data_IF_252960716476
#
_entry.id   IF_252960716476
#
_cell.length_a   1.000
_cell.length_b   1.000
_cell.length_c   1.000
_cell.angle_alpha   90.00
_cell.angle_beta   90.00
_cell.angle_gamma   90.00
#
_symmetry.space_group_name_H-M   'P 1'
#
loop_
_entity.id
_entity.type
_entity.pdbx_description
1 polymer ?
#
# COMPACT_ATOMS: atom_id res chain seq x y z
N UNK A 1 -7.00 4.92 23.33
CA UNK A 1 -7.89 5.81 22.34
C UNK A 1 -6.33 6.86 21.53
N UNK A 2 -6.59 7.09 20.46
CA UNK A 2 -5.97 8.31 19.75
C UNK A 2 -6.67 9.74 19.71
N UNK A 3 -5.75 10.48 20.22
CA UNK A 3 -6.38 12.18 20.36
C UNK A 3 -6.54 12.45 19.44
N UNK A 4 -7.22 12.67 19.17
CA UNK A 4 -7.61 13.62 17.30
C UNK A 4 -7.40 14.92 17.44
N UNK A 5 -7.32 15.37 18.81
CA UNK A 5 -7.33 17.07 19.36
C UNK A 5 -6.29 17.63 18.08
N UNK A 6 -5.05 16.92 18.20
CA UNK A 6 -3.91 17.71 17.66
C UNK A 6 -3.50 16.92 16.15
N UNK A 7 -4.85 16.42 15.80
CA UNK A 7 -4.66 15.86 13.98
C UNK A 7 -4.14 14.13 14.66
N UNK A 8 -5.11 13.55 13.24
CA UNK A 8 -4.80 11.95 13.65
C UNK A 8 -3.12 11.43 13.34
N UNK A 9 -3.41 10.78 14.22
CA UNK A 9 -1.00 10.78 14.37
C UNK A 9 -1.17 9.45 13.06
N UNK A 10 0.00 9.96 12.23
CA UNK A 10 -0.09 8.92 11.24
C UNK A 10 1.61 8.32 11.22
N UNK A 11 1.71 6.84 10.96
CA UNK A 11 3.05 6.48 10.95
C UNK A 11 2.90 6.27 9.18
N UNK A 12 4.11 6.84 8.52
CA UNK A 12 4.36 6.74 7.44
C UNK A 12 5.91 6.61 6.63
N UNK A 13 6.09 5.88 5.13
CA UNK A 13 7.26 6.16 4.41
C UNK A 13 8.04 7.76 4.54
N UNK A 14 9.40 7.84 3.96
CA UNK A 14 9.47 9.37 3.47
C UNK A 14 8.85 9.98 2.69
N UNK A 15 8.91 10.99 2.20
CA UNK A 15 8.47 11.45 1.29
C UNK A 15 9.04 10.95 0.16
N UNK A 16 8.15 11.03 -1.16
CA UNK A 16 7.97 10.51 -2.49
C UNK A 16 7.56 9.47 -2.51
N UNK A 17 7.21 8.46 -1.54
CA UNK A 17 6.37 7.51 -1.05
C UNK A 17 4.92 7.33 -2.12
N UNK A 18 4.42 6.82 -3.06
CA UNK A 18 2.92 6.40 -3.28
C UNK A 18 1.93 6.22 -2.32
N UNK A 19 2.30 5.30 -1.22
CA UNK A 19 1.37 4.77 -0.37
C UNK A 19 0.86 6.31 0.78
N UNK A 20 1.40 7.11 1.00
CA UNK A 20 1.85 7.99 1.67
C UNK A 20 1.14 9.25 1.11
N UNK A 21 1.28 9.67 -0.12
CA UNK A 21 1.06 10.77 -0.99
C UNK A 21 -0.50 10.55 -1.02
N UNK A 22 -1.10 8.90 -1.29
CA UNK A 22 -2.35 8.71 -1.53
C UNK A 22 -3.13 8.79 -0.06
N UNK A 23 -2.60 8.38 1.21
CA UNK A 23 -3.10 8.46 2.29
C UNK A 23 -3.51 9.92 2.55
N UNK A 24 -2.64 11.35 2.25
CA UNK A 24 -2.07 12.37 2.67
C UNK A 24 -3.38 13.38 1.80
N UNK A 25 -3.18 12.81 0.54
CA UNK A 25 -4.58 13.22 -0.48
C UNK A 25 -6.01 12.83 0.32
N UNK A 26 -6.37 11.81 0.44
CA UNK A 26 -7.56 10.95 0.89
C UNK A 26 -8.22 11.61 2.00
N UNK A 27 -7.02 12.29 3.12
CA UNK A 27 -7.36 13.03 4.39
C UNK A 27 -7.74 13.94 4.12
N UNK A 28 -6.76 14.83 3.50
CA UNK A 28 -7.11 16.28 3.20
C UNK A 28 -8.33 16.43 2.06
N UNK A 29 -8.59 15.66 1.30
CA UNK A 29 -10.12 16.02 0.32
C UNK A 29 -11.00 15.43 1.98
N UNK A 30 -11.32 14.60 2.90
CA UNK A 30 -11.47 14.49 4.31
C UNK A 30 -12.07 15.64 4.97
N UNK A 31 -10.93 16.74 5.24
CA UNK A 31 -10.61 17.34 5.55
C UNK A 31 -10.34 16.65 7.51
N UNK A 32 -9.87 15.80 7.61
CA UNK A 32 -9.35 15.49 8.42
C UNK A 32 -7.94 15.72 8.44
N UNK A 33 -7.81 16.60 9.77
CA UNK A 33 -6.47 16.91 10.66
C UNK A 33 -5.73 15.95 10.71
N UNK A 34 -4.06 15.67 9.99
CA UNK A 34 -3.32 14.98 10.42
C UNK A 34 -2.13 15.35 10.64
N UNK A 35 -1.36 14.56 11.30
CA UNK A 35 0.29 15.03 11.73
C UNK A 35 1.21 13.94 11.40
N UNK A 36 2.70 13.89 11.01
CA UNK A 36 3.19 12.87 11.13
C UNK A 36 4.00 12.60 12.68
N UNK A 37 3.73 11.18 12.99
CA UNK A 37 3.92 10.88 14.12
C UNK A 37 5.00 9.76 14.24
N UNK A 38 5.51 9.30 12.94
CA UNK A 38 6.22 8.29 12.83
C UNK A 38 7.04 7.78 11.21
N UNK A 39 8.16 8.18 11.02
CA UNK A 39 8.29 8.00 9.32
C UNK A 39 9.87 6.93 9.44
N UNK A 40 9.43 5.59 8.55
CA UNK A 40 10.48 4.75 8.51
C UNK A 40 9.92 4.30 6.71
N UNK A 41 11.16 4.17 6.65
CA UNK A 41 11.30 3.83 5.13
C UNK A 41 11.28 2.10 5.25
N UNK A 42 11.35 1.54 6.24
CA UNK A 42 10.68 -0.27 6.43
C UNK A 42 9.57 -0.23 6.43
N UNK A 43 8.65 -1.46 5.95
CA UNK A 43 7.64 -1.65 6.22
C UNK A 43 7.22 -2.51 7.73
N UNK A 44 8.53 -2.92 8.32
CA UNK A 44 8.60 -3.17 9.44
C UNK A 44 8.45 -2.07 10.66
N UNK A 45 9.05 -1.58 10.50
CA UNK A 45 8.89 -0.14 11.47
C UNK A 45 7.67 0.79 10.88
N UNK A 46 7.04 0.55 10.16
CA UNK A 46 5.54 0.85 10.32
C UNK A 46 4.50 0.27 10.61
N UNK A 47 4.77 -1.15 10.72
CA UNK A 47 3.81 -2.14 11.12
C UNK A 47 4.36 -2.02 13.35
N UNK A 48 5.36 -1.91 13.21
CA UNK A 48 5.56 -1.87 14.73
C UNK A 48 5.06 -0.48 15.26
N UNK A 49 5.05 0.37 14.37
CA UNK A 49 4.48 1.92 15.07
C UNK A 49 2.76 1.58 15.29
N UNK A 50 2.31 1.13 14.50
CA UNK A 50 0.82 0.76 14.30
C UNK A 50 0.30 -0.90 15.38
N UNK A 51 1.85 -1.19 15.52
CA UNK A 51 1.27 -2.25 16.86
C UNK A 51 1.30 -1.72 17.85
N UNK A 52 2.22 -0.71 18.24
CA UNK A 52 2.35 0.01 19.48
C UNK A 52 1.15 1.42 19.94
N UNK A 53 0.57 1.32 18.67
CA UNK A 53 -0.55 2.41 18.58
C UNK A 53 0.08 3.98 18.00
N UNK A 54 0.86 3.86 18.10
CA UNK A 54 1.79 5.45 17.79
C UNK A 54 0.89 5.92 16.52
N UNK A 55 0.13 5.40 15.85
CA UNK A 55 -0.46 6.12 14.49
C UNK A 55 -1.36 5.49 13.89
N UNK A 56 -2.04 5.52 12.68
CA UNK A 56 -2.39 4.73 11.97
C UNK A 56 -1.41 4.53 10.49
N UNK A 57 -1.61 4.19 9.51
CA UNK A 57 -1.12 3.58 8.23
C UNK A 57 -1.69 3.04 7.23
N UNK A 58 -1.30 3.64 6.39
CA UNK A 58 -1.31 2.91 4.84
C UNK A 58 -0.52 1.56 4.62
N UNK A 59 -1.33 0.86 4.84
CA UNK A 59 -0.07 -0.73 4.42
C UNK A 59 -1.52 -1.59 3.64
N UNK A 60 -0.93 -2.68 2.60
CA UNK A 60 -1.04 -3.54 2.00
C UNK A 60 -1.73 -3.99 2.70
N UNK A 61 -2.98 -5.03 2.50
CA UNK A 61 -3.45 -5.90 3.19
C UNK A 61 -2.53 -7.53 3.46
N UNK A 62 -1.68 -7.90 2.51
CA UNK A 62 -0.68 -8.93 2.66
C UNK A 62 0.35 -8.55 3.95
N UNK A 63 0.32 -7.05 4.24
CA UNK A 63 1.33 -6.28 5.34
C UNK A 63 0.69 -6.28 6.64
N UNK A 64 -0.35 -6.49 6.56
CA UNK A 64 -1.51 -6.39 8.09
C UNK A 64 -0.55 -7.65 9.16
N UNK A 65 -0.53 -7.15 10.24
CA UNK A 65 0.15 -8.45 11.15
C UNK A 65 -1.36 -8.68 11.95
N UNK A 66 -1.44 -9.65 12.56
CA UNK A 66 -2.41 -9.91 13.73
C UNK A 66 -2.61 -9.27 14.52
N UNK A 67 -4.02 -8.66 15.10
CA UNK A 67 -4.49 -7.31 16.31
C UNK A 67 -4.12 -6.30 15.32
N UNK A 68 -4.57 -6.11 14.17
CA UNK A 68 -4.46 -4.49 13.17
C UNK A 68 -5.62 -4.46 13.22
N UNK A 69 -6.58 -3.55 13.12
CA UNK A 69 -7.31 -3.70 12.86
C UNK A 69 -7.57 -2.39 11.27
N UNK A 70 -8.49 -2.67 10.08
CA UNK A 70 -8.89 -1.95 9.23
C UNK A 70 -9.87 -0.63 9.66
N UNK A 71 -9.61 0.40 9.56
CA UNK A 71 -10.08 1.62 9.51
C UNK A 71 -11.16 1.93 8.28
N UNK A 72 -12.31 2.54 8.43
CA UNK A 72 -12.44 2.83 7.38
C UNK A 72 -14.25 3.92 7.39
N UNK A 73 -14.55 4.36 7.05
CA UNK A 73 -16.19 5.15 6.93
C UNK A 73 -16.54 5.00 8.32
N UNK A 74 -16.77 3.76 8.73
CA UNK A 74 -17.30 4.01 10.20
C UNK A 74 -16.82 4.43 11.81
N UNK A 75 -15.51 4.61 11.16
CA UNK A 75 -14.49 5.31 12.33
C UNK A 75 -14.38 7.04 11.32
N UNK A 76 -14.83 7.39 10.56
CA UNK A 76 -14.97 8.66 9.89
C UNK A 76 -13.24 8.75 9.17
N UNK A 77 -13.40 7.49 8.51
CA UNK A 77 -11.94 7.85 7.86
C UNK A 77 -12.50 7.69 6.32
N UNK A 78 -11.19 7.85 5.24
CA UNK A 78 -11.70 8.10 4.06
C UNK A 78 -11.12 6.18 3.62
N UNK A 79 -11.82 5.51 2.67
CA UNK A 79 -11.74 4.24 1.60
C UNK A 79 -10.06 4.93 1.01
N UNK A 80 -8.92 3.94 0.99
CA UNK A 80 -8.09 4.47 0.06
C UNK A 80 -8.12 3.70 -1.20
N UNK A 81 -8.01 4.16 -2.29
CA UNK A 81 -8.40 2.95 -3.22
C UNK A 81 -7.28 2.57 -3.36
N UNK A 82 -7.38 1.16 -4.50
CA UNK A 82 -6.45 0.46 -4.86
C UNK A 82 -5.04 0.80 -5.58
N UNK A 83 -4.11 0.26 -5.35
CA UNK A 83 -2.57 0.80 -5.69
C UNK A 83 -2.37 -0.39 -7.31
N UNK A 84 -2.35 0.02 -7.96
CA UNK A 84 -1.84 -0.76 -9.51
C UNK A 84 -0.68 -1.23 -9.09
N UNK A 85 0.34 -2.04 -9.19
CA UNK A 85 1.76 -2.72 -9.33
C UNK A 85 1.62 -3.19 -10.48
N UNK A 86 2.47 -2.81 -11.31
CA UNK A 86 2.94 -2.89 -13.11
C UNK A 86 4.91 -3.56 -12.38
N UNK A 87 4.66 -4.92 -13.29
CA UNK A 87 5.86 -5.54 -13.59
C UNK A 87 6.42 -4.48 -15.34
N UNK A 88 7.80 -4.48 -15.26
CA UNK A 88 8.22 -3.72 -16.20
C UNK A 88 9.30 -4.67 -16.53
N UNK A 89 9.65 -5.45 -17.92
CA UNK A 89 10.70 -5.84 -18.25
C UNK A 89 11.50 -5.08 -19.90
N UNK A 90 13.01 -5.64 -20.00
CA UNK A 90 13.06 -4.60 -21.12
C UNK A 90 13.17 -6.12 -22.32
N UNK A 91 12.17 -6.27 -23.44
CA UNK A 91 12.42 -6.74 -24.34
C UNK A 91 13.35 -6.23 -25.56
N UNK A 92 14.11 -7.35 -26.23
CA UNK A 92 13.81 -8.54 -26.65
C UNK A 92 15.39 -9.18 -25.66
N UNK A 93 15.70 -8.73 -24.37
CA UNK A 93 16.77 -8.88 -23.50
C UNK A 93 16.18 -10.46 -22.90
N UNK A 94 14.97 -10.23 -22.49
CA UNK A 94 14.63 -11.56 -21.88
C UNK A 94 14.47 -12.98 -22.21
N UNK A 95 15.72 -13.51 -21.14
CA UNK A 95 16.08 -14.74 -21.53
C UNK A 95 15.05 -15.69 -21.05
N UNK A 96 14.73 -17.28 -21.48
CA UNK A 96 13.93 -18.15 -20.83
C UNK A 96 13.75 -18.39 -19.59
N UNK A 97 15.22 -17.85 -18.87
CA UNK A 97 14.99 -17.74 -17.26
C UNK A 97 14.32 -17.10 -16.39
N UNK A 98 14.35 -15.68 -17.08
CA UNK A 98 13.62 -13.97 -17.05
C UNK A 98 12.11 -14.38 -16.96
N UNK A 99 11.70 -15.08 -18.27
CA UNK A 99 10.53 -15.37 -18.53
C UNK A 99 9.92 -16.35 -17.33
N UNK A 100 10.20 -17.34 -16.86
CA UNK A 100 9.79 -17.81 -15.91
C UNK A 100 9.63 -16.92 -14.34
N UNK A 101 10.41 -16.32 -14.79
CA UNK A 101 10.84 -15.37 -13.13
C UNK A 101 9.60 -14.67 -13.07
N UNK A 102 9.37 -14.20 -14.06
CA UNK A 102 8.41 -13.22 -14.60
C UNK A 102 6.70 -13.57 -14.42
N UNK A 103 6.51 -14.88 -14.84
CA UNK A 103 5.43 -16.20 -14.40
C UNK A 103 5.07 -16.40 -13.11
N UNK A 104 6.16 -16.83 -12.39
CA UNK A 104 6.24 -16.94 -11.09
C UNK A 104 5.77 -15.92 -10.22
N UNK A 105 6.17 -14.71 -10.45
CA UNK A 105 5.91 -13.27 -9.49
C UNK A 105 4.66 -13.42 -10.18
N UNK A 106 4.34 -13.17 -11.36
CA UNK A 106 2.44 -13.27 -11.63
C UNK A 106 2.18 -14.21 -10.81
N UNK A 107 2.36 -15.24 -10.66
CA UNK A 107 1.38 -16.12 -10.29
C UNK A 107 1.36 -16.20 -8.87
N UNK A 108 2.45 -15.61 -7.85
CA UNK A 108 2.40 -15.30 -6.99
C UNK A 108 1.60 -14.23 -6.11
N UNK A 109 1.78 -13.16 -7.15
CA UNK A 109 0.26 -12.10 -6.72
C UNK A 109 -0.79 -12.94 -6.99
N UNK A 110 -0.83 -13.33 -8.23
CA UNK A 110 -2.82 -13.34 -8.02
C UNK A 110 -3.31 -14.67 -7.35
N UNK A 111 -2.41 -15.65 -6.71
CA UNK A 111 -2.34 -16.40 -5.79
C UNK A 111 -2.59 -15.39 -4.13
N UNK A 112 -1.95 -14.61 -3.71
CA UNK A 112 -1.72 -13.60 -2.89
C UNK A 112 -3.43 -13.13 -2.65
N UNK A 113 -4.60 -12.84 -3.47
CA UNK A 113 -5.61 -12.78 -3.48
C UNK A 113 -5.78 -11.68 -4.47
N UNK A 114 -5.24 -10.37 -4.62
CA UNK A 114 -5.46 -9.44 -5.43
C UNK A 114 -6.46 -10.17 -6.72
N UNK A 115 -7.64 -9.78 -6.17
CA UNK A 115 -8.93 -10.10 -6.84
C UNK A 115 -8.97 -8.89 -8.08
N UNK A 116 -7.91 -8.62 -9.26
CA UNK A 116 -8.36 -8.13 -10.35
C UNK A 116 -7.97 -9.06 -11.89
N UNK A 117 -8.48 -9.13 -12.44
CA UNK A 117 -8.84 -9.67 -13.61
C UNK A 117 -7.82 -9.72 -14.89
N UNK A 118 -6.80 -11.06 -14.34
CA UNK A 118 -5.52 -11.24 -14.94
C UNK A 118 -5.69 -11.01 -16.37
N UNK A 119 -6.40 -10.77 -17.40
CA UNK A 119 -6.74 -10.50 -18.96
C UNK A 119 -6.14 -8.99 -18.68
N UNK A 120 -6.63 -8.37 -17.54
CA UNK A 120 -6.22 -6.87 -17.16
C UNK A 120 -4.81 -6.30 -17.41
N UNK A 121 -4.09 -7.38 -16.45
CA UNK A 121 -2.42 -7.58 -16.49
C UNK A 121 -1.90 -7.46 -17.58
N UNK A 122 -2.21 -8.60 -18.52
CA UNK A 122 -1.41 -8.72 -19.54
C UNK A 122 -2.37 -7.77 -20.60
N UNK A 123 -2.97 -7.28 -20.56
CA UNK A 123 -3.56 -5.97 -21.32
C UNK A 123 -2.15 -4.65 -21.60
N UNK A 124 -1.79 -4.43 -20.25
CA UNK A 124 -1.30 -3.31 -19.72
C UNK A 124 0.50 -4.26 -20.03
N UNK A 125 0.77 -5.28 -20.43
CA UNK A 125 2.15 -5.76 -20.57
C UNK A 125 2.21 -5.63 -21.95
N UNK A 126 1.41 -5.78 -23.05
CA UNK A 126 1.26 -5.63 -24.34
C UNK A 126 1.71 -4.15 -24.95
N UNK A 127 1.42 -3.00 -24.09
CA UNK A 127 1.47 -1.72 -24.71
C UNK A 127 2.82 -1.03 -24.43
N UNK A 128 3.95 -1.94 -24.37
CA UNK A 128 5.25 -1.57 -23.70
C UNK A 128 6.19 -2.31 -25.33
#
# INVERSE_FOLDING_TARGET
RISIKAGLPIAAHPDGCTYRARMIRALDAARIRWRIAYTSPGISGLQNAVANGLGVSALTRHTLLPGMRVLGPEEGLPSLEDIRVGLFYKHPRLTSAGLGLINHVISQLDAAGTSGDPTRALGELRGL
#
